data_IF_523144831019
#
_entry.id   IF_523144831019
#
_cell.length_a   1.000
_cell.length_b   1.000
_cell.length_c   1.000
_cell.angle_alpha   90.00
_cell.angle_beta   90.00
_cell.angle_gamma   90.00
#
_symmetry.space_group_name_H-M   'P 1'
#
loop_
_entity.id
_entity.type
_entity.pdbx_description
1 polymer ?
#
# COMPACT_ATOMS: atom_id res chain seq x y z
N UNK A 1 17.12 12.60 -13.35
CA UNK A 1 17.05 12.44 -11.91
C UNK A 1 16.59 14.39 -11.65
N UNK A 2 15.72 14.46 -10.86
CA UNK A 2 15.06 15.82 -10.10
C UNK A 2 16.05 16.66 -9.10
N UNK A 3 17.14 17.71 -9.40
CA UNK A 3 17.65 18.31 -8.55
C UNK A 3 17.26 18.54 -6.96
N UNK A 4 15.71 17.99 -6.88
CA UNK A 4 14.90 17.52 -5.30
C UNK A 4 13.63 17.24 -5.53
N UNK A 5 13.47 16.34 -4.66
CA UNK A 5 12.44 15.57 -4.88
C UNK A 5 11.55 15.97 -3.09
N UNK A 6 10.52 16.79 -3.52
CA UNK A 6 9.45 17.17 -1.88
C UNK A 6 9.30 15.50 -0.98
N UNK A 7 9.34 15.76 0.11
CA UNK A 7 8.56 14.98 1.17
C UNK A 7 7.91 15.93 2.28
N UNK A 8 6.44 15.64 2.60
CA UNK A 8 5.96 16.46 3.45
C UNK A 8 5.65 15.63 4.64
N UNK A 9 5.12 15.80 5.77
CA UNK A 9 4.70 14.80 6.74
C UNK A 9 3.87 16.05 7.40
N UNK A 10 2.57 16.16 7.53
CA UNK A 10 1.78 16.54 8.57
C UNK A 10 1.17 15.76 10.03
N UNK A 11 0.92 16.44 10.92
CA UNK A 11 -0.06 15.48 11.71
C UNK A 11 -0.24 17.05 13.03
N UNK A 12 -1.59 16.03 13.35
CA UNK A 12 -2.50 17.14 14.60
C UNK A 12 -2.85 15.95 15.62
N UNK A 13 -3.10 15.73 16.35
CA UNK A 13 -3.44 15.44 17.81
C UNK A 13 -3.48 16.12 18.71
N UNK A 14 -4.90 15.47 19.55
CA UNK A 14 -5.66 15.96 20.19
C UNK A 14 -6.02 14.80 21.58
N UNK A 15 -5.59 15.48 22.91
CA UNK A 15 -6.11 14.59 23.81
C UNK A 15 -6.37 15.03 24.89
N UNK A 16 -7.03 14.36 25.42
CA UNK A 16 -8.20 15.05 26.76
C UNK A 16 -8.68 13.98 28.06
N UNK A 17 -8.94 13.97 28.89
CA UNK A 17 -10.26 13.13 29.55
C UNK A 17 -9.80 13.52 30.97
N UNK A 18 -10.59 12.69 31.90
CA UNK A 18 -10.90 12.96 33.19
C UNK A 18 -10.46 11.65 33.84
N UNK A 19 -10.74 11.10 35.04
CA UNK A 19 -10.77 10.51 36.01
C UNK A 19 -11.07 9.03 35.73
N UNK A 20 -12.45 9.17 34.99
CA UNK A 20 -13.36 8.45 34.49
C UNK A 20 -13.56 7.98 32.82
N UNK A 21 -12.51 9.25 32.15
CA UNK A 21 -12.47 8.74 30.51
C UNK A 21 -11.24 9.60 30.10
N UNK A 22 -10.63 8.68 29.17
CA UNK A 22 -9.67 9.22 28.63
C UNK A 22 -9.56 8.97 27.31
N UNK A 23 -8.76 9.73 26.09
CA UNK A 23 -9.08 9.77 24.89
C UNK A 23 -7.80 10.45 24.06
N UNK A 24 -7.41 9.89 22.52
CA UNK A 24 -6.19 10.52 22.34
C UNK A 24 -7.18 10.07 20.45
N UNK A 25 -6.79 11.16 19.84
CA UNK A 25 -6.95 11.80 18.62
C UNK A 25 -6.34 11.92 17.72
N UNK A 26 -5.68 11.48 16.56
CA UNK A 26 -4.30 11.48 15.99
C UNK A 26 -4.81 11.60 14.40
N UNK A 27 -4.56 12.71 13.23
CA UNK A 27 -4.66 12.27 12.09
C UNK A 27 -3.31 12.91 11.27
N UNK A 28 -3.29 11.69 10.32
CA UNK A 28 -1.42 12.30 9.74
C UNK A 28 -1.59 11.95 8.41
N UNK A 29 -0.90 12.95 7.45
CA UNK A 29 -0.68 12.98 6.08
C UNK A 29 1.12 13.11 5.93
N UNK A 30 1.14 11.97 5.00
CA UNK A 30 2.75 11.80 4.27
C UNK A 30 2.76 11.98 2.97
N UNK A 31 3.26 12.57 2.43
CA UNK A 31 3.40 12.44 0.50
C UNK A 31 5.05 12.50 0.43
N UNK A 32 4.91 11.98 -0.45
CA UNK A 32 6.64 12.03 -0.90
C UNK A 32 6.54 11.67 -2.64
N UNK A 33 7.16 11.96 -3.08
CA UNK A 33 7.15 12.52 -4.92
C UNK A 33 8.96 11.78 -5.03
N UNK A 34 8.52 11.11 -6.74
CA UNK A 34 9.22 10.38 -6.79
C UNK A 34 10.80 11.09 -7.23
N UNK A 35 11.80 10.50 -7.20
CA UNK A 35 13.06 11.30 -7.81
C UNK A 35 13.33 11.97 -9.10
N UNK A 36 12.69 11.03 -9.96
CA UNK A 36 12.98 10.79 -11.75
C UNK A 36 12.33 12.10 -11.96
N UNK A 37 12.90 13.11 -13.05
CA UNK A 37 11.85 13.27 -13.89
C UNK A 37 10.75 13.21 -14.50
N UNK A 38 9.89 14.12 -14.62
CA UNK A 38 8.76 13.80 -15.48
C UNK A 38 7.70 12.37 -14.88
N UNK A 39 8.06 12.03 -13.61
CA UNK A 39 8.16 10.47 -12.90
C UNK A 39 6.43 10.77 -12.42
N UNK A 40 6.07 9.57 -12.22
CA UNK A 40 4.79 9.47 -12.14
C UNK A 40 4.77 8.16 -10.81
N UNK A 41 6.24 8.47 -10.19
CA UNK A 41 5.98 8.03 -9.17
C UNK A 41 5.72 9.13 -7.71
N UNK A 42 4.81 8.24 -7.15
CA UNK A 42 4.32 9.01 -6.24
C UNK A 42 4.16 8.32 -4.93
N UNK A 43 4.26 8.30 -3.27
CA UNK A 43 3.34 7.96 -2.54
C UNK A 43 2.58 9.19 -1.51
N UNK A 44 1.00 8.28 -1.48
CA UNK A 44 1.01 9.32 -0.51
C UNK A 44 0.04 8.56 0.61
N UNK A 45 -0.05 9.15 2.17
CA UNK A 45 -0.59 8.19 3.02
C UNK A 45 -1.30 9.11 3.85
N UNK A 46 -2.71 8.54 4.35
CA UNK A 46 -3.44 9.26 5.42
C UNK A 46 -3.50 8.19 6.52
N UNK A 47 -3.58 8.66 7.93
CA UNK A 47 -4.27 7.78 8.37
C UNK A 47 -4.79 8.83 10.02
N UNK A 48 -5.52 7.76 10.38
CA UNK A 48 -6.23 8.23 11.69
C UNK A 48 -6.23 7.07 12.84
N UNK A 49 -5.28 7.95 14.38
CA UNK A 49 -5.82 7.05 15.18
C UNK A 49 -6.79 7.35 16.17
N UNK A 50 -7.23 6.60 16.80
CA UNK A 50 -8.40 7.14 18.20
C UNK A 50 -8.12 5.81 19.33
N UNK A 51 -7.95 6.20 20.41
CA UNK A 51 -7.90 5.48 21.51
C UNK A 51 -8.64 5.86 22.66
N UNK A 52 -9.32 5.42 23.48
CA UNK A 52 -10.50 5.79 23.83
C UNK A 52 -10.55 4.68 25.11
N UNK A 53 -10.24 4.94 26.63
CA UNK A 53 -10.19 4.48 28.00
C UNK A 53 -11.63 4.94 28.92
N UNK A 54 -12.02 4.22 29.17
CA UNK A 54 -13.47 4.51 30.25
C UNK A 54 -13.29 4.11 31.03
N UNK A 55 -13.26 4.15 32.33
CA UNK A 55 -13.67 3.12 33.56
C UNK A 55 -15.06 3.31 33.83
N UNK A 56 -15.80 2.68 33.93
CA UNK A 56 -17.32 2.40 34.17
C UNK A 56 -17.46 2.03 35.25
N UNK A 57 -17.07 1.61 35.98
CA UNK A 57 -16.77 1.49 37.55
C UNK A 57 -15.66 1.17 38.26
N UNK A 58 -15.51 0.74 39.41
CA UNK A 58 -14.16 0.67 39.92
C UNK A 58 -14.01 -0.63 39.83
N UNK A 59 -14.41 -1.08 39.64
CA UNK A 59 -14.11 -3.20 39.00
C UNK A 59 -13.80 -3.16 37.31
N UNK A 60 -14.58 -2.43 36.06
CA UNK A 60 -14.32 -2.30 35.24
C UNK A 60 -14.13 -1.12 34.73
N UNK A 61 -13.05 -1.61 33.90
CA UNK A 61 -12.03 -0.88 32.78
C UNK A 61 -12.14 -1.33 31.17
N UNK A 62 -12.98 -0.13 30.56
CA UNK A 62 -12.95 -0.63 28.79
C UNK A 62 -11.89 0.50 28.29
N UNK A 63 -11.36 -0.56 27.05
CA UNK A 63 -10.34 0.27 26.55
C UNK A 63 -10.93 0.08 24.79
N UNK A 64 -10.97 1.20 23.89
CA UNK A 64 -11.16 1.12 22.36
C UNK A 64 -10.00 1.54 21.69
N UNK A 65 -9.88 1.00 20.55
CA UNK A 65 -8.30 1.24 20.03
C UNK A 65 -8.55 0.74 18.51
N UNK A 66 -8.68 2.61 17.31
CA UNK A 66 -8.83 2.59 15.98
C UNK A 66 -7.47 2.60 15.08
N UNK A 67 -7.19 1.98 14.53
CA UNK A 67 -6.29 2.93 13.54
C UNK A 67 -6.67 2.68 12.11
N UNK A 68 -7.46 3.50 11.46
CA UNK A 68 -7.83 3.52 9.96
C UNK A 68 -6.33 4.23 9.50
N UNK A 69 -5.87 3.46 7.81
CA UNK A 69 -4.44 3.90 7.41
C UNK A 69 -5.00 3.49 5.60
N UNK A 70 -4.83 4.61 4.52
CA UNK A 70 -5.00 4.64 3.41
C UNK A 70 -3.47 5.15 2.76
N UNK A 71 -3.27 4.38 1.72
CA UNK A 71 -1.51 4.58 1.21
C UNK A 71 -2.03 4.54 -0.46
N UNK A 72 -1.54 5.50 -0.90
CA UNK A 72 -1.76 5.12 -1.93
C UNK A 72 -0.11 5.73 -2.90
N UNK A 73 -0.08 4.57 -3.98
CA UNK A 73 1.54 4.13 -4.56
C UNK A 73 0.91 4.49 -6.17
N UNK A 74 2.05 4.97 -6.51
CA UNK A 74 1.87 4.92 -8.30
C UNK A 74 3.43 4.97 -8.54
N UNK A 75 3.68 4.40 -9.29
CA UNK A 75 5.08 3.79 -9.83
C UNK A 75 4.88 3.80 -11.93
N UNK A 76 6.31 3.93 -12.15
CA UNK A 76 6.14 3.50 -13.73
C UNK A 76 6.00 2.52 -13.85
N UNK A 77 5.75 1.46 -15.19
CA UNK A 77 5.36 0.27 -15.00
C UNK A 77 6.56 -0.72 -15.62
N UNK A 78 8.22 0.23 -15.64
CA UNK A 78 9.38 -0.43 -15.57
C UNK A 78 10.06 -0.33 -14.10
N UNK A 79 10.03 -1.32 -13.45
CA UNK A 79 10.98 -1.34 -12.16
C UNK A 79 12.16 -0.34 -11.98
N UNK A 80 12.36 0.22 -11.04
CA UNK A 80 13.44 0.86 -10.44
C UNK A 80 14.40 0.24 -10.77
N UNK A 81 15.28 -1.44 -10.89
CA UNK A 81 15.88 -1.73 -11.03
C UNK A 81 16.08 -2.16 -12.54
N UNK A 82 15.33 -2.02 -13.33
CA UNK A 82 15.23 -1.74 -15.10
C UNK A 82 15.79 -0.73 -15.25
N UNK A 83 15.33 0.68 -14.87
CA UNK A 83 15.46 2.33 -15.38
C UNK A 83 17.29 1.90 -14.54
N UNK A 84 17.57 1.85 -13.46
CA UNK A 84 18.61 1.69 -13.16
C UNK A 84 20.12 1.27 -13.82
N UNK A 85 19.16 0.13 -14.59
CA UNK A 85 20.53 -0.60 -15.25
C UNK A 85 20.15 -0.12 -16.26
N UNK A 86 19.26 0.46 -16.65
CA UNK A 86 19.25 1.07 -18.16
C UNK A 86 20.18 2.57 -18.33
N UNK A 87 20.25 2.62 -16.92
CA UNK A 87 21.13 4.23 -17.11
C UNK A 87 22.42 3.54 -16.60
N UNK A 88 23.26 2.63 -16.05
CA UNK A 88 24.43 2.30 -16.41
C UNK A 88 24.84 1.93 -17.27
N UNK A 89 24.05 1.31 -18.15
CA UNK A 89 24.37 1.13 -19.67
C UNK A 89 24.44 1.97 -21.07
N UNK A 90 23.80 3.09 -20.07
CA UNK A 90 23.59 4.39 -21.26
C UNK A 90 25.10 4.97 -21.74
N UNK A 91 25.31 5.18 -23.42
CA UNK A 91 26.40 5.08 -24.02
C UNK A 91 26.64 6.89 -23.72
N UNK A 92 27.74 7.23 -23.66
CA UNK A 92 27.61 9.06 -23.66
C UNK A 92 27.54 9.51 -24.94
N UNK A 93 27.28 8.47 -26.48
CA UNK A 93 27.33 9.26 -27.57
C UNK A 93 26.02 9.40 -27.67
N UNK A 94 25.15 8.30 -27.02
CA UNK A 94 23.59 8.60 -27.25
C UNK A 94 22.97 9.23 -26.56
N UNK A 95 22.29 10.30 -27.21
CA UNK A 95 21.36 11.62 -26.95
C UNK A 95 20.26 10.98 -26.29
N UNK A 96 19.93 11.75 -24.89
CA UNK A 96 18.94 11.37 -23.66
C UNK A 96 17.16 12.13 -24.68
N UNK A 97 17.72 13.12 -25.40
CA UNK A 97 16.59 13.90 -26.30
C UNK A 97 17.71 14.28 -27.85
N UNK A 98 17.09 13.91 -28.40
CA UNK A 98 17.11 14.78 -29.65
C UNK A 98 17.24 16.61 -29.91
N UNK A 99 17.62 16.61 -30.42
CA UNK A 99 17.44 18.97 -30.62
C UNK A 99 16.04 18.86 -31.30
N UNK A 100 15.30 18.26 -31.64
CA UNK A 100 13.97 18.43 -32.10
C UNK A 100 12.73 18.34 -30.96
N UNK A 101 13.33 17.67 -29.80
CA UNK A 101 12.60 17.36 -28.37
C UNK A 101 12.20 15.98 -28.63
N UNK A 102 12.29 15.09 -29.76
CA UNK A 102 11.88 13.51 -29.39
C UNK A 102 12.95 12.88 -28.49
N UNK A 103 12.51 11.47 -27.69
CA UNK A 103 13.04 10.81 -26.78
C UNK A 103 14.22 10.74 -27.75
N UNK A 104 15.56 9.79 -27.43
CA UNK A 104 16.67 9.39 -27.71
C UNK A 104 16.32 8.11 -28.30
N UNK A 105 17.11 7.28 -28.93
CA UNK A 105 17.06 5.73 -29.39
C UNK A 105 17.39 4.86 -27.79
N UNK A 106 16.57 3.76 -28.72
CA UNK A 106 17.12 2.57 -27.00
C UNK A 106 18.26 2.01 -26.90
N UNK A 107 18.47 2.26 -25.79
CA UNK A 107 20.04 1.91 -24.80
C UNK A 107 19.97 0.35 -25.39
N UNK A 108 19.42 -0.38 -24.62
CA UNK A 108 18.92 -1.47 -24.88
C UNK A 108 17.82 -2.19 -24.59
N UNK A 109 17.61 -3.06 -24.88
CA UNK A 109 16.13 -4.23 -24.89
C UNK A 109 14.91 -3.17 -25.04
N UNK A 110 15.06 -2.04 -26.06
CA UNK A 110 13.74 -1.81 -26.04
C UNK A 110 13.43 -0.38 -25.12
N UNK A 111 15.30 -0.26 -23.84
CA UNK A 111 14.49 0.36 -23.13
C UNK A 111 15.34 1.83 -22.75
N UNK A 112 14.83 2.91 -22.34
CA UNK A 112 15.25 4.53 -22.80
C UNK A 112 14.67 5.07 -21.49
N UNK A 113 15.72 5.07 -20.36
CA UNK A 113 15.27 5.69 -18.77
C UNK A 113 14.53 7.14 -19.17
N UNK A 114 14.78 7.96 -20.14
CA UNK A 114 14.48 9.12 -20.12
C UNK A 114 12.87 9.21 -20.54
N UNK A 115 11.77 7.94 -20.85
CA UNK A 115 10.63 7.06 -20.98
C UNK A 115 10.30 6.12 -20.41
N UNK A 116 11.20 5.71 -19.89
CA UNK A 116 10.53 4.43 -18.77
C UNK A 116 10.52 4.60 -17.52
N UNK A 117 10.83 5.86 -17.18
CA UNK A 117 10.95 6.46 -15.67
C UNK A 117 9.98 7.31 -15.61
N UNK A 118 9.03 7.29 -16.73
CA UNK A 118 7.58 8.41 -16.95
C UNK A 118 6.82 7.60 -16.98
N UNK A 119 5.15 8.02 -16.99
CA UNK A 119 4.06 7.58 -17.59
C UNK A 119 3.47 7.52 -18.90
N UNK A 120 4.88 7.84 -19.60
CA UNK A 120 4.51 7.71 -21.05
C UNK A 120 5.23 5.89 -21.20
N UNK A 121 4.69 5.02 -20.76
CA UNK A 121 4.81 3.59 -20.78
C UNK A 121 4.00 2.81 -20.29
N UNK A 122 2.77 4.02 -19.32
CA UNK A 122 1.69 3.66 -18.61
C UNK A 122 1.78 3.45 -16.68
N UNK A 123 1.30 3.16 -16.10
CA UNK A 123 1.32 3.25 -14.69
C UNK A 123 0.70 2.06 -14.11
N UNK A 124 1.56 1.82 -12.70
CA UNK A 124 1.05 0.85 -12.05
C UNK A 124 0.73 1.74 -11.37
N UNK A 125 -0.55 1.92 -10.74
CA UNK A 125 -1.29 2.56 -9.59
C UNK A 125 -1.27 1.10 -8.04
N UNK A 126 -1.33 1.46 -7.27
CA UNK A 126 -2.16 0.72 -5.44
C UNK A 126 -2.55 1.78 -4.88
N UNK A 127 -3.74 1.31 -4.24
CA UNK A 127 -4.24 1.98 -2.94
C UNK A 127 -4.62 0.42 -1.87
N UNK A 128 -4.02 0.81 -0.70
CA UNK A 128 -3.86 0.36 0.49
C UNK A 128 -4.73 0.81 1.03
N UNK A 129 -5.60 0.19 1.72
CA UNK A 129 -6.73 0.28 3.17
C UNK A 129 -6.45 -0.73 4.18
N UNK A 130 -6.36 0.05 5.49
CA UNK A 130 -5.82 -1.10 6.78
C UNK A 130 -6.67 -0.38 7.85
N UNK A 131 -7.75 -0.97 8.25
CA UNK A 131 -8.82 -0.51 9.42
C UNK A 131 -7.91 -1.38 10.41
N UNK A 132 -7.80 -1.15 11.61
CA UNK A 132 -7.61 -2.08 13.07
C UNK A 132 -8.10 -1.55 14.30
N UNK A 133 -9.27 -2.52 14.87
CA UNK A 133 -10.15 -2.10 15.56
C UNK A 133 -9.57 -2.87 17.16
N UNK A 134 -9.21 -2.53 18.29
CA UNK A 134 -9.44 -3.57 19.26
C UNK A 134 -10.52 -3.03 20.82
N UNK A 135 -11.27 -4.11 21.31
CA UNK A 135 -11.64 -3.55 22.52
C UNK A 135 -11.01 -4.43 22.90
N UNK A 136 -10.57 -3.94 24.39
CA UNK A 136 -10.37 -4.63 25.54
C UNK A 136 -11.22 -4.20 27.09
N UNK A 137 -11.88 -4.87 27.45
CA UNK A 137 -12.09 -5.37 28.77
C UNK A 137 -11.72 -5.52 30.03
N UNK A 138 -11.08 -5.03 30.85
CA UNK A 138 -10.81 -5.50 32.38
C UNK A 138 -11.69 -5.54 33.12
N UNK A 139 -12.15 -6.79 34.24
CA UNK A 139 -13.01 -6.66 35.16
C UNK A 139 -11.94 -7.03 36.62
N UNK A 140 -11.86 -6.39 37.30
CA UNK A 140 -11.29 -6.83 38.97
C UNK A 140 -12.98 -7.84 39.34
N UNK A 141 -12.27 -8.68 39.71
CA UNK A 141 -13.33 -9.73 40.60
C UNK A 141 -13.49 -9.28 42.15
N UNK A 142 -14.30 -8.30 42.56
CA UNK A 142 -14.33 -7.61 44.23
C UNK A 142 -14.16 -8.36 45.21
N UNK A 143 -15.12 -10.03 45.11
CA UNK A 143 -15.01 -11.51 46.00
C UNK A 143 -14.08 -11.97 46.11
N UNK A 144 -13.00 -11.65 45.06
CA UNK A 144 -11.59 -12.59 44.70
C UNK A 144 -10.57 -11.60 44.57
N UNK A 145 -10.72 -11.64 46.00
CA UNK A 145 -9.47 -10.42 46.28
C UNK A 145 -8.34 -10.76 45.06
N UNK A 146 -7.31 -9.93 44.37
CA UNK A 146 -6.29 -10.20 43.53
C UNK A 146 -6.51 -11.12 42.19
N UNK A 147 -7.79 -11.10 41.90
CA UNK A 147 -8.15 -11.62 40.37
C UNK A 147 -8.61 -10.62 39.44
N UNK A 148 -8.04 -10.77 38.50
CA UNK A 148 -8.56 -10.05 37.01
C UNK A 148 -8.90 -10.67 36.12
N UNK A 149 -9.54 -10.33 35.39
CA UNK A 149 -10.05 -10.81 34.67
C UNK A 149 -10.48 -9.90 33.03
N UNK A 150 -9.28 -10.54 31.92
CA UNK A 150 -9.36 -9.63 30.92
C UNK A 150 -9.84 -10.10 29.67
N UNK A 151 -10.86 -9.65 28.42
CA UNK A 151 -11.34 -10.26 27.68
C UNK A 151 -11.25 -9.02 26.48
N UNK A 152 -10.00 -9.69 25.39
CA UNK A 152 -10.25 -8.74 24.08
C UNK A 152 -10.42 -9.18 23.06
N UNK A 153 -11.37 -8.62 21.70
CA UNK A 153 -11.75 -8.52 20.74
C UNK A 153 -10.52 -7.65 19.57
N UNK A 154 -9.58 -8.02 18.55
CA UNK A 154 -9.16 -7.49 17.72
C UNK A 154 -10.13 -7.69 15.98
N UNK A 155 -9.89 -6.74 15.30
CA UNK A 155 -10.85 -7.31 14.05
C UNK A 155 -10.05 -6.06 13.32
N UNK A 156 -9.29 -7.26 12.09
CA UNK A 156 -8.38 -6.48 11.24
C UNK A 156 -8.60 -6.31 9.81
N UNK A 157 -8.98 -5.35 9.05
CA UNK A 157 -9.27 -5.35 7.48
C UNK A 157 -8.68 -4.63 7.03
N UNK A 158 -8.08 -5.58 5.70
CA UNK A 158 -6.97 -5.11 4.68
C UNK A 158 -7.69 -5.41 3.24
N UNK A 159 -7.50 -4.54 2.50
CA UNK A 159 -7.90 -4.00 1.61
C UNK A 159 -7.03 -3.79 0.17
N UNK A 160 -6.64 -4.15 -0.91
CA UNK A 160 -6.03 -3.67 -1.78
C UNK A 160 -6.38 -3.43 -2.97
N UNK A 161 -6.55 -2.29 -3.61
CA UNK A 161 -6.31 -2.08 -4.99
C UNK A 161 -5.48 -1.73 -6.11
N UNK A 162 -5.45 -2.59 -6.73
CA UNK A 162 -4.08 -2.25 -7.83
C UNK A 162 -4.36 -2.47 -9.48
N UNK A 163 -3.97 -1.25 -10.00
CA UNK A 163 -4.71 -1.24 -11.75
C UNK A 163 -3.22 -1.09 -12.29
N UNK A 164 -2.59 -1.54 -13.32
CA UNK A 164 -1.59 -1.55 -13.94
C UNK A 164 -2.09 -1.09 -14.99
N UNK A 165 -1.65 -0.32 -15.88
CA UNK A 165 -2.27 -0.01 -17.43
C UNK A 165 -0.41 -0.07 -18.00
N UNK A 166 -0.29 -0.76 -18.66
CA UNK A 166 0.98 -0.73 -19.98
C UNK A 166 0.50 0.04 -20.84
N UNK A 167 1.43 0.99 -21.53
CA UNK A 167 1.20 1.06 -22.86
C UNK A 167 2.59 1.14 -24.07
N UNK A 168 2.15 0.98 -24.98
CA UNK A 168 2.82 1.18 -26.38
C UNK A 168 3.70 2.55 -25.85
N UNK A 169 5.11 2.79 -26.43
CA UNK A 169 5.57 4.08 -26.47
C UNK A 169 6.64 3.95 -27.28
N UNK A 170 6.71 5.59 -28.00
CA UNK A 170 8.23 5.91 -29.11
C UNK A 170 9.04 6.09 -28.67
N UNK A 171 10.42 5.35 -29.52
CA UNK A 171 11.99 5.58 -29.33
C UNK A 171 12.45 6.28 -30.67
N UNK A 172 13.16 7.38 -30.64
CA UNK A 172 13.71 7.73 -32.13
C UNK A 172 14.98 7.68 -32.21
N UNK A 173 15.31 7.53 -33.51
CA UNK A 173 16.43 6.89 -34.03
C UNK A 173 17.17 7.68 -35.45
N UNK A 174 18.28 8.29 -35.16
CA UNK A 174 18.36 9.02 -36.84
C UNK A 174 18.84 8.29 -37.93
N UNK A 175 18.14 8.31 -39.06
CA UNK A 175 18.34 7.42 -39.74
C UNK A 175 19.73 7.39 -40.92
N UNK A 176 20.43 8.09 -40.37
CA UNK A 176 22.01 8.29 -40.85
C UNK A 176 21.93 8.88 -42.20
N UNK A 177 20.85 9.87 -42.62
CA UNK A 177 20.84 10.76 -43.50
C UNK A 177 21.78 12.36 -43.63
N UNK A 178 21.82 12.98 -44.12
CA UNK A 178 22.34 14.54 -43.64
C UNK A 178 20.97 15.02 -44.06
N UNK A 179 19.80 15.20 -44.05
CA UNK A 179 19.02 16.07 -43.38
C UNK A 179 18.60 15.77 -41.67
N UNK A 180 19.09 14.88 -41.49
CA UNK A 180 18.96 15.08 -39.71
C UNK A 180 17.73 14.12 -39.30
N UNK A 181 16.91 13.69 -40.18
CA UNK A 181 15.76 12.92 -39.96
C UNK A 181 15.84 11.69 -38.98
N UNK A 182 14.65 12.22 -37.39
CA UNK A 182 14.69 10.55 -36.73
C UNK A 182 13.27 10.17 -37.45
N UNK A 183 13.76 8.98 -36.47
CA UNK A 183 12.54 7.98 -37.12
C UNK A 183 11.37 7.38 -35.88
N UNK A 184 10.56 7.66 -35.79
CA UNK A 184 9.93 6.66 -34.52
C UNK A 184 10.18 5.10 -34.78
N UNK A 185 10.74 4.62 -34.01
CA UNK A 185 10.29 3.15 -32.93
C UNK A 185 9.64 2.87 -32.51
N UNK A 186 8.48 1.90 -32.40
CA UNK A 186 7.26 1.56 -31.02
C UNK A 186 8.24 0.82 -30.45
N UNK A 187 8.12 0.90 -29.22
CA UNK A 187 8.80 -0.24 -28.17
C UNK A 187 7.26 -0.19 -27.23
N UNK A 188 8.06 -1.45 -25.96
CA UNK A 188 6.85 -1.82 -25.53
C UNK A 188 6.15 -3.26 -25.64
N UNK A 189 4.37 -3.25 -25.88
CA UNK A 189 4.02 -4.21 -26.00
C UNK A 189 3.29 -3.70 -27.20
N UNK A 190 2.81 -4.14 -28.15
CA UNK A 190 2.49 -3.86 -29.37
C UNK A 190 1.10 -3.57 -28.76
N UNK A 191 0.35 -3.83 -27.77
CA UNK A 191 -0.98 -3.03 -27.53
C UNK A 191 -1.07 -2.79 -26.24
N UNK A 192 -2.16 -1.82 -25.86
CA UNK A 192 -2.18 -1.53 -24.26
C UNK A 192 -2.54 -2.41 -23.68
N UNK A 193 -2.19 -2.57 -22.54
CA UNK A 193 -2.30 -3.85 -21.76
C UNK A 193 -2.82 -3.67 -20.29
N UNK A 194 -3.98 -4.31 -20.01
CA UNK A 194 -4.69 -3.62 -18.35
C UNK A 194 -4.11 -5.25 -17.01
N UNK A 195 -3.79 -5.12 -16.20
CA UNK A 195 -3.96 -5.81 -15.01
C UNK A 195 -4.74 -5.37 -14.15
N UNK A 196 -5.38 -5.55 -13.33
CA UNK A 196 -6.35 -4.48 -12.47
C UNK A 196 -6.51 -6.28 -11.35
N UNK A 197 -6.14 -6.11 -10.10
CA UNK A 197 -5.95 -6.82 -8.48
C UNK A 197 -6.61 -6.35 -7.62
N UNK A 198 -7.36 -6.84 -6.88
CA UNK A 198 -8.13 -6.63 -5.62
C UNK A 198 -7.86 -7.86 -4.45
N UNK A 199 -7.59 -7.18 -3.36
CA UNK A 199 -6.98 -8.81 -2.62
C UNK A 199 -7.98 -7.65 -1.22
N UNK A 200 -8.35 -8.87 -0.41
CA UNK A 200 -9.37 -8.62 0.40
C UNK A 200 -9.41 -9.70 1.60
N UNK A 201 -8.50 -9.39 3.00
CA UNK A 201 -7.94 -9.47 3.94
C UNK A 201 -8.96 -9.11 5.07
N UNK A 202 -9.71 -10.15 5.96
CA UNK A 202 -10.28 -9.99 6.92
C UNK A 202 -9.18 -11.08 8.48
N UNK A 203 -9.16 -10.51 9.46
CA UNK A 203 -8.82 -10.64 10.78
C UNK A 203 -9.23 -10.73 12.01
N UNK A 204 -9.78 -11.82 12.97
CA UNK A 204 -10.11 -11.47 14.30
C UNK A 204 -9.31 -12.68 14.91
N UNK A 205 -9.09 -11.50 16.15
CA UNK A 205 -8.50 -12.46 17.24
C UNK A 205 -9.29 -12.12 18.69
N UNK A 206 -9.62 -13.13 19.25
CA UNK A 206 -10.48 -13.10 20.31
C UNK A 206 -9.90 -13.74 21.24
N UNK A 207 -9.08 -12.71 22.93
CA UNK A 207 -8.73 -14.02 23.71
C UNK A 207 -9.27 -13.34 25.43
N UNK A 208 -9.00 -14.07 26.29
CA UNK A 208 -9.48 -14.13 27.18
C UNK A 208 -8.65 -14.59 28.57
N UNK A 209 -8.12 -13.54 29.46
CA UNK A 209 -7.02 -14.11 30.12
C UNK A 209 -7.81 -14.18 31.91
N UNK A 210 -7.13 -14.45 32.79
CA UNK A 210 -7.18 -14.77 34.23
C UNK A 210 -6.10 -14.66 34.76
N UNK A 211 -5.80 -13.07 35.41
CA UNK A 211 -4.74 -12.81 36.52
C UNK A 211 -5.04 -12.79 37.81
N UNK A 212 -4.57 -13.85 38.21
CA UNK A 212 -4.50 -13.99 39.71
C UNK A 212 -2.84 -13.23 40.38
N UNK A 213 -3.41 -12.14 41.31
CA UNK A 213 -1.87 -11.98 41.83
C UNK A 213 -1.92 -11.18 43.68
N UNK A 214 -1.53 -11.93 44.94
CA UNK A 214 -2.19 -12.33 45.82
C UNK A 214 -0.99 -12.08 46.49
N UNK A 215 -0.60 -11.08 47.48
CA UNK A 215 0.35 -11.09 48.79
C UNK A 215 -0.41 -11.77 49.79
N UNK A 216 0.22 -12.72 50.42
CA UNK A 216 -0.11 -13.51 51.95
C UNK A 216 1.29 -13.46 53.14
N UNK A 217 1.38 -12.90 53.96
CA UNK A 217 2.26 -12.33 54.76
C UNK A 217 3.61 -11.97 53.84
N UNK A 218 4.45 -12.96 54.09
CA UNK A 218 6.01 -12.02 53.23
C UNK A 218 6.21 -12.78 51.53
N UNK A 219 4.69 -13.38 51.26
CA UNK A 219 5.09 -14.63 49.77
C UNK A 219 3.89 -13.86 49.22
N UNK A 220 4.71 -13.53 47.59
CA UNK A 220 3.63 -13.06 46.39
C UNK A 220 3.43 -14.22 45.74
N UNK A 221 1.76 -14.72 45.48
CA UNK A 221 1.65 -15.62 44.42
C UNK A 221 1.01 -14.89 43.34
N UNK A 222 1.55 -15.69 41.97
CA UNK A 222 0.78 -14.75 40.63
C UNK A 222 0.43 -16.10 39.69
N UNK A 223 -0.42 -16.14 39.23
CA UNK A 223 -0.69 -16.83 38.34
C UNK A 223 -1.58 -16.07 37.48
N UNK A 224 -1.35 -16.29 36.27
CA UNK A 224 -1.94 -15.91 34.90
C UNK A 224 -2.34 -17.62 33.94
N UNK A 225 -3.41 -17.62 33.54
CA UNK A 225 -4.43 -18.46 32.81
C UNK A 225 -4.38 -18.04 31.54
N UNK A 226 -4.87 -18.05 30.29
CA UNK A 226 -5.14 -17.27 29.14
C UNK A 226 -5.55 -18.76 27.91
N UNK A 227 -6.30 -18.24 27.11
CA UNK A 227 -7.34 -18.73 25.82
C UNK A 227 -7.03 -17.55 24.59
N UNK A 228 -6.90 -18.23 23.52
CA UNK A 228 -6.66 -17.16 22.61
C UNK A 228 -7.24 -17.97 21.43
N UNK A 229 -8.23 -17.29 20.25
CA UNK A 229 -8.49 -18.08 18.89
C UNK A 229 -8.48 -16.77 17.99
N UNK A 230 -7.54 -17.39 16.82
CA UNK A 230 -7.63 -16.91 15.46
C UNK A 230 -7.91 -17.05 14.45
N UNK A 231 -8.49 -16.02 13.51
CA UNK A 231 -9.20 -16.65 12.60
C UNK A 231 -8.46 -15.34 11.23
N UNK A 232 -8.11 -15.72 10.38
CA UNK A 232 -7.92 -15.28 9.21
C UNK A 232 -8.32 -15.35 7.84
N UNK A 233 -8.90 -14.92 7.03
CA UNK A 233 -9.24 -15.33 5.71
C UNK A 233 -8.97 -14.29 4.55
N UNK A 234 -8.67 -14.32 3.34
CA UNK A 234 -8.06 -13.90 2.04
C UNK A 234 -8.37 -13.91 1.26
N UNK A 235 -9.12 -13.20 0.27
CA UNK A 235 -9.80 -13.42 -0.70
C UNK A 235 -8.86 -12.42 -2.20
N UNK A 236 -8.90 -13.32 -3.17
CA UNK A 236 -7.77 -12.66 -4.16
C UNK A 236 -8.79 -12.60 -5.26
N UNK A 237 -8.86 -11.46 -6.19
CA UNK A 237 -9.09 -11.24 -7.64
C UNK A 237 -8.42 -10.75 -8.44
N UNK A 238 -7.64 -11.69 -9.44
CA UNK A 238 -6.90 -10.81 -10.70
C UNK A 238 -7.75 -10.67 -12.08
N UNK A 239 -7.90 -9.62 -12.88
CA UNK A 239 -7.79 -10.09 -14.50
C UNK A 239 -7.19 -8.89 -14.97
N UNK A 240 -6.65 -9.64 -16.02
CA UNK A 240 -5.73 -9.13 -17.68
C UNK A 240 -6.77 -9.37 -18.91
N UNK A 241 -6.52 -7.72 -19.71
CA UNK A 241 -6.57 -7.94 -20.59
C UNK A 241 -5.93 -7.24 -21.60
N UNK A 242 -6.21 -6.94 -22.94
CA UNK A 242 -4.96 -6.74 -24.18
C UNK A 242 -6.10 -6.23 -25.21
N UNK A 243 -5.14 -5.97 -26.33
CA UNK A 243 -5.76 -5.23 -27.67
C UNK A 243 -6.97 -3.93 -27.05
N UNK A 244 -6.97 -3.10 -26.51
CA UNK A 244 -7.23 -1.92 -26.16
C UNK A 244 -6.95 -1.04 -28.00
N UNK A 245 -7.98 -0.45 -28.63
CA UNK A 245 -8.22 0.56 -28.99
C UNK A 245 -7.90 1.74 -28.89
N UNK A 246 -7.76 2.07 -27.98
CA UNK A 246 -6.75 3.36 -27.53
C UNK A 246 -6.20 2.72 -25.93
N UNK A 247 -5.23 4.22 -25.90
CA UNK A 247 -4.06 4.59 -24.97
C UNK A 247 -5.07 4.82 -23.90
N UNK A 248 -5.54 6.24 -23.99
CA UNK A 248 -6.75 6.45 -23.07
C UNK A 248 -7.31 5.95 -22.62
N UNK A 249 -8.02 4.84 -22.81
CA UNK A 249 -9.32 3.72 -22.00
C UNK A 249 -8.94 3.22 -21.48
N UNK A 250 -8.59 3.26 -20.10
CA UNK A 250 -8.11 1.93 -19.51
C UNK A 250 -9.42 1.30 -18.66
N UNK A 251 -10.18 1.29 -19.04
CA UNK A 251 -11.40 0.65 -18.25
C UNK A 251 -11.21 -1.40 -18.71
N UNK A 252 -11.62 -2.06 -17.64
CA UNK A 252 -11.15 -3.59 -18.11
C UNK A 252 -12.18 -4.19 -19.30
N UNK A 253 -13.57 -3.52 -19.76
CA UNK A 253 -14.16 -3.68 -20.41
C UNK A 253 -14.05 -3.38 -21.62
N UNK A 254 -13.20 -2.45 -21.79
CA UNK A 254 -12.64 -1.90 -22.95
C UNK A 254 -11.62 -2.58 -23.84
N UNK A 255 -10.93 -3.94 -23.29
CA UNK A 255 -10.50 -4.51 -23.46
C UNK A 255 -10.98 -5.21 -24.61
N UNK A 256 -10.03 -6.30 -25.58
CA UNK A 256 -10.47 -7.49 -26.86
C UNK A 256 -10.78 -8.18 -25.85
N UNK A 257 -11.43 -9.40 -26.35
CA UNK A 257 -12.36 -10.34 -25.66
C UNK A 257 -11.23 -11.93 -26.19
N UNK A 258 -10.07 -11.32 -26.61
CA UNK A 258 -8.95 -12.52 -26.43
C UNK A 258 -7.59 -12.20 -25.77
N UNK A 259 -7.25 -13.26 -25.93
CA UNK A 259 -5.95 -13.47 -24.57
C UNK A 259 -6.29 -13.04 -23.42
N UNK A 260 -7.64 -13.11 -22.93
CA UNK A 260 -7.76 -12.65 -21.25
C UNK A 260 -7.44 -13.51 -20.20
N UNK A 261 -6.95 -13.26 -19.82
CA UNK A 261 -6.87 -13.68 -18.06
C UNK A 261 -7.48 -13.32 -16.60
N UNK A 262 -8.14 -14.36 -15.89
CA UNK A 262 -8.44 -14.24 -14.52
C UNK A 262 -8.01 -14.96 -13.53
N UNK A 263 -8.15 -14.60 -12.23
CA UNK A 263 -7.59 -15.74 -11.62
C UNK A 263 -8.35 -15.30 -10.01
N UNK A 264 -8.41 -15.80 -9.01
CA UNK A 264 -8.78 -16.21 -8.14
C UNK A 264 -8.39 -16.85 -6.80
N UNK A 265 -8.38 -16.70 -6.06
CA UNK A 265 -8.15 -17.55 -4.68
C UNK A 265 -8.73 -17.07 -3.42
N UNK A 266 -9.30 -18.29 -2.49
CA UNK A 266 -9.39 -17.47 -1.62
C UNK A 266 -8.70 -18.65 -0.05
N UNK A 267 -8.08 -18.00 0.58
CA UNK A 267 -7.78 -18.87 2.12
C UNK A 267 -8.21 -18.60 3.20
N UNK A 268 -8.82 -19.34 4.30
CA UNK A 268 -8.76 -19.62 5.66
C UNK A 268 -7.90 -20.13 6.65
N UNK A 269 -7.88 -19.78 7.39
CA UNK A 269 -6.64 -19.93 8.72
C UNK A 269 -7.70 -19.90 10.20
N UNK A 270 -7.72 -20.94 10.89
CA UNK A 270 -8.06 -21.01 12.39
C UNK A 270 -7.20 -21.26 13.54
N UNK A 271 -6.79 -20.59 14.72
CA UNK A 271 -5.90 -21.32 15.10
C UNK A 271 -6.63 -20.83 16.69
#
# INVERSE_FOLDING_TARGET
IKPSSPMYRSDVGVNGGSDKFKYYLNLAANGEDGIYKNSANRYDQYSMRANLDAKVSNYVDISFGTLARMEYRQYPTKSAGSIFSALRRSKPTLPAFWPSGEAGPDIEYGDNPVVTGTDATGYDRQKDYYIQNTLKVNVDIPWVQGLRLTGSASYDKYFKMRKKFDKPYYLYSWDGGDDHVVVPGKRGYATPQLTQEHTDQTAWLLSALADYNRTFGDHTVGVTVGMEAEEKQQDFLGAFRKYFLSDKIDEMNAGGMTDLTNNGSSWKERR
#
